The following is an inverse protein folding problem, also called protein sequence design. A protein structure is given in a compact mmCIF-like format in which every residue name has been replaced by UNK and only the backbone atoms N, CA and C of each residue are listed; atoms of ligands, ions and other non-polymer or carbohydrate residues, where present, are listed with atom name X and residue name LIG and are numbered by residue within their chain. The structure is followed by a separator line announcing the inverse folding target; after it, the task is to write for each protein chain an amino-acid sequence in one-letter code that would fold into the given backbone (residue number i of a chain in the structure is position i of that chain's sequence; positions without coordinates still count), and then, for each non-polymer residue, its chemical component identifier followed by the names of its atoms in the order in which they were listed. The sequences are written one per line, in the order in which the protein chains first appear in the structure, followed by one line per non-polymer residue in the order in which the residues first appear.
data_IF_737883576034
#
_entry.id   IF_737883576034
#
_cell.length_a   1.000
_cell.length_b   1.000
_cell.length_c   1.000
_cell.angle_alpha   90.00
_cell.angle_beta   90.00
_cell.angle_gamma   90.00
#
_symmetry.space_group_name_H-M   'P 1'
#
loop_
_entity.id
_entity.type
_entity.pdbx_description
1 polymer ?
#
# COMPACT_ATOMS: atom_id res chain seq x y z
N UNK A 1 -9.53 -32.46 45.44
CA UNK A 1 -8.36 -32.39 45.58
C UNK A 1 -7.52 -32.31 44.28
N UNK A 2 -7.51 -31.65 43.48
CA UNK A 2 -6.89 -32.29 42.22
C UNK A 2 -6.43 -30.78 41.63
N UNK A 3 -5.15 -30.76 42.09
CA UNK A 3 -4.43 -28.84 42.20
C UNK A 3 -3.65 -29.59 40.28
N UNK A 4 -4.19 -28.39 39.16
CA UNK A 4 -3.78 -28.11 38.06
C UNK A 4 -2.77 -27.25 38.19
N UNK A 5 -1.70 -27.99 37.87
CA UNK A 5 -0.12 -27.06 37.86
C UNK A 5 -1.02 -26.24 36.02
N UNK A 6 -0.90 -25.26 35.96
CA UNK A 6 -0.75 -23.86 34.90
C UNK A 6 1.18 -23.72 34.58
N UNK A 7 1.42 -24.72 33.27
CA UNK A 7 2.65 -24.17 33.45
C UNK A 7 2.62 -23.17 32.91
N UNK A 8 4.13 -21.94 32.68
CA UNK A 8 4.31 -20.65 32.40
C UNK A 8 4.33 -20.74 30.76
N UNK A 9 3.71 -21.68 30.13
CA UNK A 9 4.78 -21.76 28.59
C UNK A 9 2.94 -21.59 27.52
N UNK A 10 2.43 -20.22 27.57
CA UNK A 10 1.35 -20.01 26.90
C UNK A 10 2.48 -20.28 25.06
N UNK A 11 1.10 -20.94 23.71
CA UNK A 11 1.38 -21.14 22.83
C UNK A 11 2.90 -20.00 22.49
N UNK A 12 3.93 -20.64 22.05
CA UNK A 12 4.76 -20.04 21.57
C UNK A 12 4.30 -19.00 19.84
N UNK A 13 3.88 -17.63 20.20
CA UNK A 13 3.96 -16.69 18.87
C UNK A 13 4.56 -17.03 17.92
N UNK A 14 4.04 -17.95 16.32
CA UNK A 14 5.14 -18.38 15.90
C UNK A 14 5.53 -16.54 15.27
N UNK A 15 7.21 -16.84 15.06
CA UNK A 15 7.78 -15.64 14.82
C UNK A 15 7.54 -15.34 13.30
N UNK A 16 6.57 -14.46 13.04
CA UNK A 16 6.30 -14.13 11.50
C UNK A 16 7.22 -13.48 10.77
N UNK A 17 7.96 -14.41 9.89
CA UNK A 17 8.89 -13.98 8.97
C UNK A 17 8.72 -12.87 8.19
N UNK A 18 9.64 -11.64 8.63
CA UNK A 18 9.89 -10.62 7.73
C UNK A 18 10.32 -10.69 6.33
N UNK A 19 9.83 -10.20 5.34
CA UNK A 19 10.58 -9.79 3.90
C UNK A 19 11.31 -8.62 4.00
N UNK A 20 11.80 -8.36 4.05
CA UNK A 20 12.48 -7.13 3.54
C UNK A 20 12.82 -6.90 2.17
N UNK A 21 12.38 -6.04 1.68
CA UNK A 21 11.90 -5.15 -0.06
C UNK A 21 13.63 -4.49 -0.14
N UNK A 22 13.98 -4.71 -1.11
CA UNK A 22 14.96 -3.79 -1.36
C UNK A 22 14.46 -2.35 -2.12
N UNK A 23 15.05 -1.69 -2.22
CA UNK A 23 14.77 -0.32 -3.40
C UNK A 23 15.22 -0.60 -4.67
N UNK A 24 16.05 -0.94 -5.01
CA UNK A 24 16.44 -1.46 -5.84
C UNK A 24 15.33 -2.60 -6.82
N UNK A 25 14.76 -3.38 -5.62
CA UNK A 25 13.88 -4.26 -6.67
C UNK A 25 12.56 -3.67 -6.33
N UNK A 26 12.18 -2.72 -5.71
CA UNK A 26 10.86 -2.41 -5.48
C UNK A 26 10.58 -1.21 -6.66
N UNK A 27 11.92 -0.59 -6.45
CA UNK A 27 11.57 0.05 -8.35
C UNK A 27 11.52 -0.52 -9.29
N UNK A 28 12.16 -1.45 -9.48
CA UNK A 28 12.00 -2.36 -10.80
C UNK A 28 10.45 -3.35 -10.87
N UNK A 29 10.07 -3.79 -9.79
CA UNK A 29 8.74 -3.78 -10.08
C UNK A 29 7.64 -2.97 -9.91
N UNK A 30 7.73 -1.67 -9.34
CA UNK A 30 6.72 -0.51 -9.75
C UNK A 30 7.42 0.10 -11.28
N UNK A 31 8.18 0.25 -12.07
CA UNK A 31 8.11 -0.19 -13.68
C UNK A 31 7.79 -1.12 -14.31
N UNK A 32 7.64 -2.28 -13.90
CA UNK A 32 7.09 -3.73 -14.33
C UNK A 32 5.20 -2.90 -13.75
N UNK A 33 4.84 -2.89 -12.54
CA UNK A 33 3.84 -2.82 -12.93
C UNK A 33 3.07 -1.43 -13.72
N UNK A 34 3.81 -0.70 -13.80
CA UNK A 34 3.14 0.15 -15.20
C UNK A 34 3.44 -0.10 -16.29
N UNK A 35 4.48 -1.07 -16.75
CA UNK A 35 4.21 -1.72 -18.27
C UNK A 35 2.98 -2.77 -18.43
N UNK A 36 2.56 -3.14 -17.45
CA UNK A 36 1.51 -4.26 -17.43
C UNK A 36 0.13 -3.38 -17.47
N UNK A 37 0.04 -2.80 -16.75
CA UNK A 37 -0.45 -0.95 -16.93
C UNK A 37 -0.99 -0.41 -18.46
N UNK A 38 0.04 -0.30 -19.19
CA UNK A 38 0.39 0.29 -20.55
C UNK A 38 -0.19 -0.47 -21.49
N UNK A 39 0.12 -2.38 -21.12
CA UNK A 39 0.24 -3.41 -22.28
C UNK A 39 -1.31 -3.74 -21.97
N UNK A 40 -2.09 -3.54 -21.08
CA UNK A 40 -3.17 -3.84 -20.78
C UNK A 40 -4.58 -2.54 -21.84
N UNK A 41 -3.50 -1.39 -22.29
CA UNK A 41 -4.48 -0.68 -23.25
C UNK A 41 -5.11 0.69 -21.50
N UNK A 42 -5.19 0.44 -20.61
CA UNK A 42 -5.72 1.18 -19.90
C UNK A 42 -4.61 2.43 -19.45
N UNK A 43 -5.36 3.23 -20.12
CA UNK A 43 -4.54 4.62 -19.84
C UNK A 43 -4.94 5.60 -19.12
N UNK A 44 -4.65 5.67 -18.14
CA UNK A 44 -5.05 6.58 -16.79
C UNK A 44 -4.75 8.31 -17.06
N UNK A 45 -5.63 9.29 -16.49
CA UNK A 45 -5.33 10.54 -16.84
C UNK A 45 -5.66 11.13 -15.46
N UNK A 46 -5.72 9.97 -14.54
CA UNK A 46 -5.40 10.25 -13.25
C UNK A 46 -4.69 9.35 -12.48
N UNK A 47 -3.70 9.75 -11.45
CA UNK A 47 -3.53 8.63 -10.42
C UNK A 47 -3.22 9.04 -8.99
N UNK A 48 -3.80 8.27 -8.33
CA UNK A 48 -3.59 8.13 -6.97
C UNK A 48 -2.37 7.84 -6.41
N UNK A 49 -1.70 8.01 -5.89
CA UNK A 49 -0.55 7.48 -4.97
C UNK A 49 -1.52 7.51 -3.25
N UNK A 50 -1.61 5.69 -2.61
CA UNK A 50 -1.89 5.74 -1.35
C UNK A 50 -0.98 6.33 -0.55
N UNK A 51 -0.79 7.44 0.15
CA UNK A 51 0.08 7.77 1.59
C UNK A 51 -0.30 7.05 2.48
N UNK A 52 0.67 6.40 2.99
CA UNK A 52 2.36 6.44 2.88
C UNK A 52 3.26 5.61 1.79
N UNK A 53 2.75 4.00 2.09
CA UNK A 53 3.71 3.50 1.01
C UNK A 53 3.40 3.56 -0.39
N UNK A 54 1.92 3.43 -0.87
CA UNK A 54 1.99 3.45 -2.50
C UNK A 54 2.37 4.80 -2.52
N UNK A 55 3.15 6.05 -2.08
CA UNK A 55 3.42 6.81 -2.73
C UNK A 55 4.89 6.95 -3.45
N UNK A 56 6.05 6.37 -3.39
CA UNK A 56 7.23 5.96 -4.12
C UNK A 56 6.77 5.13 -5.17
N UNK A 57 6.01 4.33 -4.89
CA UNK A 57 5.41 3.16 -6.30
C UNK A 57 4.45 4.11 -7.03
N UNK A 58 3.51 4.76 -7.02
CA UNK A 58 2.84 5.74 -7.91
C UNK A 58 3.73 6.90 -8.04
N UNK A 59 5.04 7.36 -8.10
CA UNK A 59 5.36 8.24 -8.24
C UNK A 59 6.41 7.57 -9.87
N UNK A 60 6.81 6.52 -9.36
CA UNK A 60 7.76 5.40 -10.27
C UNK A 60 6.45 5.17 -11.38
N UNK A 61 5.64 4.70 -10.78
CA UNK A 61 4.39 4.81 -12.41
C UNK A 61 3.76 5.64 -12.89
N UNK A 62 3.92 6.72 -12.36
CA UNK A 62 3.46 8.14 -13.64
C UNK A 62 4.24 8.17 -14.40
N UNK A 63 6.03 8.34 -13.83
CA UNK A 63 7.20 8.60 -14.36
C UNK A 63 7.00 7.64 -15.65
N UNK A 64 7.02 6.35 -15.23
CA UNK A 64 6.94 5.54 -16.80
C UNK A 64 5.87 5.73 -17.30
N UNK A 65 4.68 5.49 -17.00
CA UNK A 65 4.09 6.07 -17.92
C UNK A 65 3.74 7.16 -18.68
N UNK A 66 4.27 8.37 -18.17
CA UNK A 66 4.73 9.80 -18.91
C UNK A 66 5.85 9.39 -19.50
N UNK A 67 6.95 8.56 -19.64
CA UNK A 67 7.50 8.43 -20.35
C UNK A 67 7.43 7.57 -22.28
N UNK A 68 6.21 7.00 -21.88
CA UNK A 68 5.38 6.07 -22.55
C UNK A 68 4.74 7.02 -23.54
N UNK A 69 4.34 8.42 -22.59
CA UNK A 69 3.44 9.09 -23.69
C UNK A 69 1.89 9.26 -22.91
N UNK A 70 1.69 8.90 -21.60
CA UNK A 70 0.49 8.93 -20.62
C UNK A 70 0.69 10.01 -19.78
N UNK A 71 -0.19 10.94 -20.23
CA UNK A 71 0.07 11.87 -19.41
C UNK A 71 -0.93 11.89 -18.21
N UNK A 72 -1.17 11.93 -16.94
CA UNK A 72 -2.01 11.79 -15.76
C UNK A 72 -1.98 13.05 -15.06
N UNK A 73 -2.44 13.83 -14.33
CA UNK A 73 -2.96 14.29 -12.91
C UNK A 73 -2.95 13.25 -12.14
N UNK A 74 -1.99 14.00 -10.60
CA UNK A 74 -1.86 13.14 -9.92
C UNK A 74 -1.85 13.69 -8.37
N UNK A 75 -2.33 12.79 -7.30
CA UNK A 75 -2.51 12.93 -5.76
C UNK A 75 -1.86 12.38 -5.30
N UNK A 76 -1.23 12.19 -4.22
CA UNK A 76 -1.42 11.29 -2.87
C UNK A 76 -2.81 11.42 -2.42
N UNK A 77 -3.07 10.40 -1.29
CA UNK A 77 -4.48 10.43 -0.62
C UNK A 77 -3.97 9.40 0.58
N UNK A 78 -4.34 10.05 1.69
CA UNK A 78 -3.96 9.48 3.07
C UNK A 78 -5.06 8.82 3.44
N UNK A 79 -5.17 7.77 4.21
CA UNK A 79 -5.93 6.56 4.32
C UNK A 79 -5.39 6.31 5.84
N UNK A 80 -6.15 6.62 7.29
CA UNK A 80 -6.34 6.30 8.20
C UNK A 80 -7.21 5.39 8.69
N UNK A 81 -7.45 4.14 9.42
CA UNK A 81 -7.73 3.34 10.56
C UNK A 81 -8.33 4.31 11.90
N UNK A 82 -10.14 4.69 11.84
CA UNK A 82 -9.88 5.00 12.85
C UNK A 82 -11.27 4.17 13.84
N UNK A 83 -10.51 3.58 15.06
CA UNK A 83 -11.08 2.96 16.04
C UNK A 83 -11.73 3.96 17.15
N UNK A 84 -12.84 3.68 16.43
CA UNK A 84 -13.75 4.98 17.70
C UNK A 84 -14.12 4.18 19.03
N UNK A 85 -14.15 5.25 20.19
CA UNK A 85 -14.33 4.49 21.29
C UNK A 85 -15.49 3.17 21.74
N UNK A 86 -16.31 3.21 20.55
CA UNK A 86 -17.63 2.88 20.71
C UNK A 86 -17.10 1.76 19.56
N UNK A 87 -16.11 0.13 20.02
CA UNK A 87 -15.67 -0.59 19.08
C UNK A 87 -16.64 -1.96 18.29
N UNK A 88 -17.56 -0.82 17.74
CA UNK A 88 -18.38 -1.39 17.25
C UNK A 88 -18.30 -1.29 15.52
N UNK A 89 -17.35 -0.18 15.17
CA UNK A 89 -16.86 -0.34 13.56
C UNK A 89 -15.49 0.46 13.50
N UNK A 90 -14.65 -0.34 13.16
CA UNK A 90 -13.46 -0.03 12.48
C UNK A 90 -13.75 0.45 11.15
N UNK A 91 -13.75 1.94 10.95
CA UNK A 91 -13.73 2.69 10.01
C UNK A 91 -12.33 3.31 9.15
N UNK A 92 -12.35 3.23 7.74
CA UNK A 92 -11.05 3.56 7.00
C UNK A 92 -11.83 5.31 6.64
N UNK A 93 -11.01 5.98 7.17
CA UNK A 93 -10.84 7.63 6.36
C UNK A 93 -10.32 7.63 5.90
N UNK A 94 -10.63 8.36 4.42
CA UNK A 94 -9.77 9.06 3.70
C UNK A 94 -9.43 10.59 3.52
N UNK A 95 -8.40 10.88 3.17
CA UNK A 95 -7.90 12.29 2.80
C UNK A 95 -7.52 12.90 2.08
N UNK A 96 -7.68 14.07 1.44
CA UNK A 96 -7.14 14.10 -0.03
C UNK A 96 -7.87 14.09 -1.21
N UNK A 97 -8.88 13.73 -1.31
CA UNK A 97 -9.93 13.20 -2.21
C UNK A 97 -10.37 14.56 -3.24
N UNK A 98 -10.07 16.06 -2.19
CA UNK A 98 -11.54 16.74 -2.99
C UNK A 98 -10.51 17.67 -4.29
N UNK A 99 -9.16 17.62 -4.03
CA UNK A 99 -8.70 17.83 -5.42
C UNK A 99 -9.44 17.26 -6.27
N UNK A 100 -9.10 16.00 -6.83
CA UNK A 100 -9.48 14.80 -7.52
C UNK A 100 -11.32 14.67 -7.89
N UNK A 101 -12.04 14.53 -7.12
CA UNK A 101 -13.51 14.63 -7.20
C UNK A 101 -14.47 15.70 -7.21
N UNK A 102 -13.48 17.32 -7.67
CA UNK A 102 -13.84 18.18 -8.31
C UNK A 102 -13.63 18.45 -9.68
N UNK A 103 -13.12 17.45 -10.57
CA UNK A 103 -12.17 17.28 -11.90
C UNK A 103 -12.93 15.80 -12.44
N UNK A 104 -13.10 14.56 -11.91
CA UNK A 104 -13.53 13.24 -12.40
C UNK A 104 -14.78 13.62 -13.13
N UNK A 105 -14.67 13.15 -14.55
CA UNK A 105 -15.96 12.83 -15.03
C UNK A 105 -15.82 11.41 -15.66
N UNK A 106 -16.95 10.99 -16.15
CA UNK A 106 -17.31 9.70 -16.52
C UNK A 106 -16.70 9.14 -17.55
N UNK A 107 -15.52 9.70 -18.18
CA UNK A 107 -14.75 9.38 -19.60
C UNK A 107 -13.32 8.96 -18.92
N UNK A 108 -12.99 9.46 -17.84
CA UNK A 108 -11.94 9.55 -17.02
C UNK A 108 -11.47 8.10 -16.78
N UNK A 109 -10.29 8.03 -16.12
CA UNK A 109 -9.50 6.62 -15.88
C UNK A 109 -8.98 7.11 -14.79
N UNK A 110 -9.05 6.18 -13.38
CA UNK A 110 -8.54 6.46 -12.39
C UNK A 110 -7.26 5.50 -11.89
N UNK A 111 -6.32 5.30 -11.89
CA UNK A 111 -5.28 4.26 -11.95
C UNK A 111 -5.10 4.59 -9.90
N UNK A 112 -5.34 3.56 -9.08
CA UNK A 112 -4.99 3.95 -7.42
C UNK A 112 -3.95 2.86 -7.37
N UNK A 113 -2.52 3.76 -7.09
CA UNK A 113 -1.35 3.01 -6.48
C UNK A 113 -1.13 2.72 -5.62
N UNK A 114 -1.43 1.46 -4.39
CA UNK A 114 -0.71 1.38 -2.94
C UNK A 114 0.66 0.40 -3.21
N UNK A 115 1.13 0.08 -1.93
CA UNK A 115 2.11 -0.49 -1.91
C UNK A 115 1.78 -2.60 -1.39
N UNK A 116 1.18 -2.82 -0.90
CA UNK A 116 0.26 -3.76 -0.96
C UNK A 116 -0.93 -3.85 -0.60
N UNK A 117 -2.01 -4.83 -1.36
CA UNK A 117 -3.02 -4.91 -1.32
C UNK A 117 -3.42 -5.76 -0.06
N UNK A 118 -3.56 -5.78 1.18
CA UNK A 118 -3.44 -6.54 2.16
C UNK A 118 -5.26 -7.18 2.39
N UNK A 119 -5.78 -6.45 3.46
CA UNK A 119 -6.91 -6.28 3.41
C UNK A 119 -8.04 -5.93 2.42
N UNK A 120 -7.63 -4.63 1.83
CA UNK A 120 -8.32 -4.18 0.96
C UNK A 120 -9.32 -2.90 0.74
N UNK A 121 -9.54 -3.29 2.33
CA UNK A 121 -10.27 -1.79 2.76
C UNK A 121 -10.08 -0.55 2.91
N UNK A 122 -8.45 -0.15 2.56
CA UNK A 122 -8.56 0.79 2.00
C UNK A 122 -8.79 1.94 0.58
N UNK A 123 -8.60 0.86 -0.33
CA UNK A 123 -8.63 0.94 -1.47
C UNK A 123 -10.26 1.28 -1.73
N UNK A 124 -10.73 0.17 -1.11
CA UNK A 124 -12.13 -0.07 -1.48
C UNK A 124 -12.86 1.02 -0.37
N UNK A 125 -12.54 2.20 -0.29
CA UNK A 125 -12.87 3.14 1.00
C UNK A 125 -12.81 4.27 -0.10
N UNK A 126 -11.70 4.31 -0.57
CA UNK A 126 -11.42 4.92 -1.75
C UNK A 126 -12.10 5.09 -2.71
N UNK A 127 -12.39 4.10 -3.34
CA UNK A 127 -13.27 3.75 -4.35
C UNK A 127 -14.81 3.80 -3.92
N UNK A 128 -15.15 4.01 -2.78
CA UNK A 128 -16.82 4.29 -2.25
C UNK A 128 -16.64 5.75 -1.83
N UNK A 129 -15.77 6.49 -1.96
CA UNK A 129 -15.57 7.73 -1.52
C UNK A 129 -15.94 8.48 -3.12
N UNK A 130 -14.92 7.88 -3.67
CA UNK A 130 -15.62 8.62 -5.37
C UNK A 130 -16.51 8.59 -5.75
N UNK A 131 -16.88 7.00 -5.84
CA UNK A 131 -18.27 6.69 -6.21
C UNK A 131 -19.62 7.92 -5.82
N UNK A 132 -19.56 7.83 -4.58
CA UNK A 132 -20.50 8.34 -3.77
C UNK A 132 -20.24 10.04 -4.42
N UNK A 133 -19.72 10.66 -4.03
CA UNK A 133 -19.02 12.01 -4.08
C UNK A 133 -19.45 12.51 -5.97
N UNK A 134 -18.99 11.42 -6.66
CA UNK A 134 -19.00 11.60 -8.09
C UNK A 134 -20.72 11.48 -8.84
N UNK A 135 -20.99 10.56 -8.04
CA UNK A 135 -21.95 10.07 -9.03
C UNK A 135 -21.86 9.30 -10.23
N UNK A 136 -23.12 9.92 -11.39
CA UNK A 136 -23.10 9.48 -12.73
C UNK A 136 -21.83 10.06 -13.30
N UNK A 137 -20.82 10.51 -12.09
CA UNK A 137 -19.22 11.08 -13.12
C UNK A 137 -18.51 10.21 -12.66
N UNK A 138 -18.53 9.35 -12.16
CA UNK A 138 -18.01 8.40 -11.47
C UNK A 138 -16.95 7.65 -12.51
N UNK A 139 -15.35 7.63 -12.83
CA UNK A 139 -14.88 7.59 -13.77
C UNK A 139 -14.84 5.96 -13.67
N UNK A 140 -14.42 5.44 -14.73
CA UNK A 140 -13.19 3.98 -14.48
C UNK A 140 -12.20 3.93 -13.74
N UNK A 141 -12.32 2.69 -12.66
CA UNK A 141 -10.90 2.90 -11.33
C UNK A 141 -10.31 1.58 -11.66
N UNK A 142 -9.21 1.41 -11.46
CA UNK A 142 -8.22 0.31 -11.40
C UNK A 142 -7.06 0.42 -10.45
N UNK A 143 -7.00 -0.54 -9.77
CA UNK A 143 -5.54 -1.00 -8.48
C UNK A 143 -4.80 -1.47 -9.13
N UNK A 144 -3.67 -0.69 -8.78
CA UNK A 144 -2.03 -1.47 -8.98
C UNK A 144 -1.51 -1.21 -7.67
N UNK A 145 -0.49 -2.69 -7.06
CA UNK A 145 0.09 -2.94 -6.30
C UNK A 145 1.03 -3.67 -6.83
N UNK A 146 2.51 -3.32 -6.08
CA UNK A 146 3.48 -4.34 -6.13
C UNK A 146 3.67 -6.02 -5.31
N UNK A 147 2.55 -5.67 -4.64
CA UNK A 147 2.48 -7.08 -3.43
C UNK A 147 0.78 -7.00 -3.12
N UNK A 148 0.04 -8.35 -3.67
CA UNK A 148 -1.33 -9.25 -3.04
C UNK A 148 -0.60 -10.19 -2.20
N UNK A 149 -1.77 -9.91 -0.96
CA UNK A 149 -2.40 -10.88 -0.01
C UNK A 149 -3.36 -11.56 0.13
N UNK A 150 -3.46 -12.67 -1.16
CA UNK A 150 -4.98 -13.13 -0.98
C UNK A 150 -5.59 -13.57 0.10
N UNK A 151 -4.58 -14.37 0.85
CA UNK A 151 -5.51 -15.03 2.30
C UNK A 151 -6.02 -13.81 3.06
N UNK A 152 -5.71 -12.81 3.01
CA UNK A 152 -6.15 -11.39 4.18
C UNK A 152 -6.84 -10.77 3.43
N UNK A 153 -7.60 -10.84 2.54
CA UNK A 153 -8.80 -9.52 1.88
C UNK A 153 -9.93 -10.08 2.62
N UNK A 154 -10.26 -8.95 2.97
CA UNK A 154 -11.45 -8.97 3.34
C UNK A 154 -12.69 -8.33 2.79
N UNK A 155 -11.79 -7.73 1.70
CA UNK A 155 -13.17 -7.46 0.40
C UNK A 155 -14.07 -8.30 -0.46
N UNK A 156 -13.31 -9.63 -0.29
CA UNK A 156 -12.72 -10.27 -1.55
C UNK A 156 -12.59 -9.73 -3.27
N UNK A 157 -12.21 -8.52 -3.19
CA UNK A 157 -11.60 -8.10 -4.36
C UNK A 157 -10.16 -8.09 -4.48
N UNK A 158 -9.50 -8.22 -5.17
CA UNK A 158 -7.85 -8.31 -5.53
C UNK A 158 -7.65 -7.10 -6.24
N UNK A 159 -6.42 -6.60 -6.51
CA UNK A 159 -6.11 -5.85 -7.30
C UNK A 159 -6.04 -6.32 -8.81
N UNK A 160 -6.37 -5.08 -9.87
CA UNK A 160 -6.17 -4.94 -11.47
C UNK A 160 -5.03 -5.92 -11.65
N UNK A 161 -3.98 -5.01 -10.97
CA UNK A 161 -2.69 -5.29 -11.47
C UNK A 161 -1.43 -5.54 -10.36
N UNK A 162 -1.03 -6.58 -10.27
CA UNK A 162 0.11 -6.62 -9.27
C UNK A 162 1.48 -7.41 -9.59
N UNK A 163 2.31 -7.64 -9.02
CA UNK A 163 3.80 -8.18 -9.49
C UNK A 163 3.72 -9.44 -8.82
N UNK A 164 3.47 -9.73 -7.06
CA UNK A 164 4.38 -10.60 -6.24
C UNK A 164 2.51 -10.85 -5.38
N UNK A 165 2.48 -12.48 -5.22
CA UNK A 165 1.47 -12.90 -4.07
C UNK A 165 2.12 -13.62 -2.95
N UNK A 166 1.65 -12.97 -1.58
CA UNK A 166 2.38 -12.98 -0.80
C UNK A 166 1.50 -13.48 0.67
N UNK A 167 2.01 -14.12 1.82
CA UNK A 167 1.53 -13.77 2.98
C UNK A 167 2.51 -13.42 4.24
N UNK A 168 3.50 -13.26 3.62
CA UNK A 168 4.51 -12.68 4.64
C UNK A 168 4.23 -11.28 4.95
N UNK A 169 4.80 -10.50 6.40
CA UNK A 169 5.45 -9.50 6.76
C UNK A 169 5.94 -9.04 5.68
N UNK A 170 5.16 -8.36 5.06
CA UNK A 170 6.41 -6.92 3.97
C UNK A 170 7.35 -5.82 4.87
N UNK A 171 8.20 -5.50 4.52
CA UNK A 171 9.20 -4.28 5.58
C UNK A 171 9.49 -3.63 3.99
N UNK A 172 9.14 -2.29 3.96
CA UNK A 172 9.37 -1.44 2.18
C UNK A 172 10.67 -0.75 2.79
N UNK A 173 11.53 -0.67 1.32
CA UNK A 173 12.72 -0.29 2.17
C UNK A 173 12.56 0.88 2.49
N UNK A 174 11.46 1.81 2.55
CA UNK A 174 11.46 3.32 3.55
C UNK A 174 10.96 3.00 4.57
N UNK A 175 10.38 1.96 5.08
CA UNK A 175 9.76 1.36 6.39
C UNK A 175 11.27 1.38 7.41
N UNK A 176 11.09 2.20 8.80
CA UNK A 176 12.16 1.73 9.97
C UNK A 176 11.30 1.59 11.39
N UNK A 177 9.74 1.89 11.06
CA UNK A 177 9.11 1.74 12.43
C UNK A 177 8.60 0.74 12.98
N UNK A 178 9.06 -0.01 13.87
CA UNK A 178 8.56 -1.39 14.87
C UNK A 178 10.13 -2.13 14.14
N UNK A 179 11.16 -1.96 13.80
CA UNK A 179 12.50 -2.73 13.47
C UNK A 179 13.49 -2.55 14.69
N UNK A 180 14.40 -3.45 15.14
CA UNK A 180 15.15 -3.42 15.86
C UNK A 180 16.61 -3.22 15.16
N UNK A 181 17.56 -2.51 16.08
CA UNK A 181 18.76 -2.16 15.37
C UNK A 181 19.09 -3.10 14.99
N UNK A 182 19.47 -4.34 15.25
CA UNK A 182 20.02 -5.85 14.50
C UNK A 182 19.43 -6.14 13.48
N UNK A 183 18.06 -5.87 13.19
CA UNK A 183 17.03 -5.95 12.03
C UNK A 183 17.45 -5.14 10.89
N UNK A 184 17.89 -3.57 11.22
CA UNK A 184 18.17 -2.42 10.62
C UNK A 184 19.52 -2.61 9.93
N UNK A 185 20.63 -2.99 10.83
CA UNK A 185 21.82 -3.63 10.26
C UNK A 185 22.15 -4.28 9.54
N UNK A 186 20.65 -5.27 9.50
CA UNK A 186 20.76 -6.92 8.90
C UNK A 186 19.97 -6.51 7.11
N UNK A 187 19.49 -5.40 7.30
CA UNK A 187 18.35 -5.59 6.03
C UNK A 187 18.42 -3.85 5.07
N UNK A 188 19.21 -3.27 6.18
CA UNK A 188 18.93 -1.86 5.57
C UNK A 188 20.42 -1.52 5.02
N UNK A 189 21.13 -1.84 4.17
CA UNK A 189 22.07 -1.61 3.84
C UNK A 189 22.27 0.21 3.21
N UNK A 190 21.70 0.43 3.27
CA UNK A 190 21.34 2.26 2.77
C UNK A 190 21.63 3.34 4.67
N UNK A 191 21.17 2.49 5.52
CA UNK A 191 21.63 2.84 6.61
C UNK A 191 22.91 2.38 7.68
N UNK A 192 23.09 1.91 6.75
CA UNK A 192 25.19 1.71 7.69
C UNK A 192 26.19 2.60 8.00
N UNK A 193 26.07 4.08 7.07
CA UNK A 193 26.57 5.26 7.40
C UNK A 193 25.86 5.75 8.84
N UNK A 194 25.07 5.62 8.80
CA UNK A 194 23.87 6.42 9.62
C UNK A 194 23.77 5.75 11.27
N UNK A 195 23.63 4.56 11.31
CA UNK A 195 23.87 3.71 12.57
C UNK A 195 24.46 4.29 13.56
N UNK A 196 25.67 4.54 13.57
CA UNK A 196 26.96 5.29 14.47
C UNK A 196 26.66 5.90 14.91
N UNK A 197 25.83 7.23 14.07
CA UNK A 197 25.40 8.47 14.75
C UNK A 197 24.11 8.21 15.47
N UNK A 198 23.01 7.24 15.16
CA UNK A 198 21.37 7.37 15.74
C UNK A 198 22.05 5.94 17.24
N UNK A 199 22.95 5.21 16.95
CA UNK A 199 23.25 3.80 18.08
C UNK A 199 22.78 5.05 19.66
N UNK A 200 23.17 5.84 19.65
CA UNK A 200 23.02 6.36 21.18
C UNK A 200 21.48 6.73 21.04
N UNK A 201 20.77 7.45 20.28
CA UNK A 201 19.55 7.75 20.37
C UNK A 201 18.29 7.06 20.41
N UNK A 202 18.70 5.64 20.21
CA UNK A 202 17.33 5.02 20.23
C UNK A 202 17.63 3.88 21.55
#
# INVERSE_FOLDING_TARGET
SYNSFKGPFGPLKKKMKKLFIQSESLLKDSFQLAWNVYESGFAPNYIIGVWRGGAPIGIAVQEFLSFLGIESDHVAVRTSYYSGIDKRKDSVQVYGLNYVIRQLESEDRLLIVDDVHDTGNSVAQIITDIAAACKKNTPEMKVATPYYKPNKSQTGNKPDFYIHETDEWLVFPHELEGLSLEEIKANKPEMTDLIPNIKDKI
#
